data_IF_107831874809
#
_entry.id   IF_107831874809
#
_cell.length_a   1.000
_cell.length_b   1.000
_cell.length_c   1.000
_cell.angle_alpha   90.00
_cell.angle_beta   90.00
_cell.angle_gamma   90.00
#
_symmetry.space_group_name_H-M   'P 1'
#
loop_
_entity.id
_entity.type
_entity.pdbx_description
1 polymer ?
#
# COMPACT_ATOMS: atom_id res chain seq x y z
N UNK A 1 -31.12 17.91 -12.76
CA UNK A 1 -30.19 18.84 -12.36
C UNK A 1 -28.83 18.59 -12.83
N UNK A 2 -27.97 19.33 -13.44
CA UNK A 2 -26.87 18.74 -13.75
C UNK A 2 -25.90 18.37 -12.67
N UNK A 3 -25.15 17.25 -12.89
CA UNK A 3 -24.23 16.90 -12.09
C UNK A 3 -23.13 17.50 -12.01
N UNK A 4 -22.19 18.12 -11.00
CA UNK A 4 -21.49 19.49 -10.88
C UNK A 4 -20.33 18.62 -10.42
N UNK A 5 -19.28 19.11 -10.47
CA UNK A 5 -17.85 18.08 -9.98
C UNK A 5 -17.61 18.55 -8.23
N UNK A 6 -18.69 19.42 -7.74
CA UNK A 6 -18.48 19.95 -6.14
C UNK A 6 -19.30 18.65 -5.80
N UNK A 7 -20.40 18.07 -6.33
CA UNK A 7 -21.71 16.93 -6.10
C UNK A 7 -20.80 15.71 -6.41
N UNK A 8 -19.92 15.56 -7.13
CA UNK A 8 -19.10 14.26 -7.30
C UNK A 8 -17.91 14.02 -6.27
N UNK A 9 -17.27 15.44 -5.89
CA UNK A 9 -16.63 15.24 -4.48
C UNK A 9 -17.59 14.70 -3.00
N UNK A 10 -18.44 15.79 -3.03
CA UNK A 10 -19.07 15.32 -2.21
C UNK A 10 -19.66 13.77 -1.81
N UNK A 11 -20.34 13.47 -2.75
CA UNK A 11 -20.82 11.68 -3.22
C UNK A 11 -19.40 10.66 -2.40
N UNK A 12 -17.97 11.31 -3.39
CA UNK A 12 -17.03 10.36 -3.20
C UNK A 12 -16.91 10.29 -1.38
N UNK A 13 -16.73 11.86 -1.39
CA UNK A 13 -16.39 11.91 0.24
C UNK A 13 -16.99 10.90 1.43
N UNK A 14 -18.72 11.18 0.78
CA UNK A 14 -19.65 10.60 2.02
C UNK A 14 -19.36 8.92 1.90
N UNK A 15 -19.16 8.72 0.37
CA UNK A 15 -19.29 7.02 0.38
C UNK A 15 -17.65 6.26 1.09
N UNK A 16 -16.73 7.01 0.74
CA UNK A 16 -15.48 7.00 1.94
C UNK A 16 -15.67 6.77 3.02
N UNK A 17 -16.19 8.02 3.56
CA UNK A 17 -16.61 8.34 4.96
C UNK A 17 -17.01 6.89 5.89
N UNK A 18 -18.26 6.67 4.99
CA UNK A 18 -18.95 5.48 5.35
C UNK A 18 -18.33 3.89 5.30
N UNK A 19 -17.41 3.69 4.03
CA UNK A 19 -16.75 2.52 3.79
C UNK A 19 -15.96 2.60 4.90
N UNK A 20 -15.04 3.25 5.47
CA UNK A 20 -14.05 3.64 6.27
C UNK A 20 -14.65 3.37 8.02
N UNK A 21 -16.14 3.82 8.05
CA UNK A 21 -17.14 3.58 9.44
C UNK A 21 -17.03 2.05 9.33
N UNK A 22 -17.17 1.24 8.22
CA UNK A 22 -17.77 -0.07 8.57
C UNK A 22 -16.21 -0.93 8.10
N UNK A 23 -15.51 -0.90 8.44
CA UNK A 23 -14.34 -1.14 8.60
C UNK A 23 -14.15 -1.06 10.53
N UNK A 24 -14.11 0.49 10.22
CA UNK A 24 -13.76 0.28 12.01
C UNK A 24 -14.79 0.07 13.02
N UNK A 25 -16.38 -0.50 12.18
CA UNK A 25 -17.25 -0.96 13.38
C UNK A 25 -17.01 -2.84 13.27
N UNK A 26 -16.45 -3.24 12.21
CA UNK A 26 -16.17 -4.74 12.00
C UNK A 26 -14.74 -4.76 13.29
N UNK A 27 -13.74 -4.29 13.47
CA UNK A 27 -12.96 -3.88 14.07
C UNK A 27 -13.04 -4.06 15.36
N UNK A 28 -14.07 -3.09 15.70
CA UNK A 28 -14.63 -2.23 17.28
C UNK A 28 -15.34 -4.07 17.49
N UNK A 29 -15.76 -4.29 16.90
CA UNK A 29 -16.51 -6.17 17.37
C UNK A 29 -14.74 -7.09 17.58
N UNK A 30 -14.04 -7.22 16.99
CA UNK A 30 -13.09 -7.99 16.94
C UNK A 30 -12.33 -7.50 18.25
N UNK A 31 -11.81 -6.01 18.59
CA UNK A 31 -11.05 -5.80 19.50
C UNK A 31 -11.65 -5.19 21.04
N UNK A 32 -12.90 -5.48 21.33
CA UNK A 32 -13.71 -5.56 21.98
C UNK A 32 -13.47 -6.30 23.57
N UNK A 33 -13.18 -6.14 24.57
CA UNK A 33 -12.90 -7.10 25.52
C UNK A 33 -13.53 -8.37 25.49
N UNK A 34 -12.05 -9.37 25.44
CA UNK A 34 -12.85 -11.02 25.72
C UNK A 34 -12.69 -11.35 24.35
N UNK A 35 -13.25 -11.08 22.94
CA UNK A 35 -13.18 -11.38 22.16
C UNK A 35 -12.29 -12.39 21.04
N UNK A 36 -11.29 -11.12 20.80
CA UNK A 36 -9.71 -11.53 20.40
C UNK A 36 -8.51 -10.59 21.11
N UNK A 37 -7.50 -11.44 20.86
CA UNK A 37 -6.05 -10.89 20.63
C UNK A 37 -5.46 -11.04 19.40
N UNK A 38 -4.35 -10.44 18.75
CA UNK A 38 -4.00 -10.38 17.63
C UNK A 38 -3.48 -12.18 17.23
N UNK A 39 -2.93 -12.84 18.48
CA UNK A 39 -2.43 -14.07 18.24
C UNK A 39 -3.42 -15.41 18.01
N UNK A 40 -5.00 -15.08 19.27
CA UNK A 40 -5.77 -15.61 18.77
C UNK A 40 -6.57 -15.49 17.54
N UNK A 41 -6.89 -14.09 16.99
CA UNK A 41 -7.18 -13.88 15.87
C UNK A 41 -6.07 -14.63 14.73
N UNK A 42 -5.02 -14.35 14.70
CA UNK A 42 -3.88 -15.48 13.13
C UNK A 42 -3.96 -17.05 13.71
N UNK A 43 -4.12 -17.58 14.53
CA UNK A 43 -4.50 -18.84 15.19
C UNK A 43 -5.60 -19.31 14.43
N UNK A 44 -6.64 -18.54 14.83
CA UNK A 44 -7.86 -19.23 14.27
C UNK A 44 -7.79 -19.11 12.53
N UNK A 45 -7.03 -17.73 12.02
CA UNK A 45 -6.50 -18.02 10.18
C UNK A 45 -5.81 -19.29 9.85
N UNK A 46 -5.02 -19.18 10.24
CA UNK A 46 -3.74 -20.55 10.33
C UNK A 46 -4.78 -21.60 10.49
N UNK A 47 -5.90 -22.38 11.24
CA UNK A 47 -6.61 -23.34 10.99
C UNK A 47 -7.13 -23.44 9.84
N UNK A 48 -7.79 -22.76 9.23
CA UNK A 48 -8.34 -22.19 8.25
C UNK A 48 -7.25 -22.26 6.63
N UNK A 49 -6.49 -21.56 6.77
CA UNK A 49 -5.01 -21.95 6.29
C UNK A 49 -4.64 -23.39 5.63
N UNK A 50 -4.21 -23.92 7.06
CA UNK A 50 -3.68 -25.24 6.55
C UNK A 50 -4.80 -26.37 5.55
N UNK A 51 -5.98 -25.99 6.09
CA UNK A 51 -7.16 -26.78 4.60
C UNK A 51 -7.19 -25.72 3.60
N UNK A 52 -7.17 -24.94 3.17
CA UNK A 52 -7.66 -24.45 1.50
C UNK A 52 -6.29 -24.10 1.29
N UNK A 53 -4.79 -24.47 2.21
CA UNK A 53 -3.39 -24.34 1.19
C UNK A 53 -3.38 -26.09 1.02
N UNK A 54 -4.17 -26.66 1.40
CA UNK A 54 -3.90 -28.46 1.12
C UNK A 54 -4.79 -28.43 -0.47
N UNK A 55 -5.98 -27.72 -0.80
CA UNK A 55 -6.75 -27.34 -1.91
C UNK A 55 -6.36 -27.01 -3.04
N UNK A 56 -5.74 -25.81 -2.59
CA UNK A 56 -4.75 -24.94 -3.66
C UNK A 56 -3.18 -25.62 -3.79
N UNK A 57 -2.71 -25.96 -3.27
CA UNK A 57 -1.40 -26.94 -3.64
C UNK A 57 -0.67 -26.04 -2.87
N UNK A 58 -0.41 -24.86 -2.21
CA UNK A 58 0.23 -24.09 -1.46
C UNK A 58 0.16 -23.81 0.15
N UNK A 59 1.04 -23.68 0.69
CA UNK A 59 1.33 -23.52 2.51
C UNK A 59 0.37 -21.96 2.31
N UNK A 60 -0.07 -21.73 2.91
CA UNK A 60 -0.06 -20.44 3.13
C UNK A 60 0.21 -19.84 4.42
N UNK A 61 0.61 -18.32 4.21
CA UNK A 61 1.50 -17.85 5.61
C UNK A 61 0.99 -16.51 6.08
N UNK A 62 0.90 -16.02 7.06
CA UNK A 62 0.40 -14.86 7.33
C UNK A 62 1.42 -14.13 6.71
N UNK A 63 0.35 -13.21 6.14
CA UNK A 63 0.71 -11.93 5.20
C UNK A 63 1.87 -10.82 6.44
N UNK A 64 1.53 -10.37 7.48
CA UNK A 64 2.05 -9.92 8.79
C UNK A 64 1.90 -11.21 9.78
N UNK A 65 2.97 -11.60 10.28
CA UNK A 65 3.60 -12.20 11.46
C UNK A 65 2.72 -11.91 12.37
N UNK A 66 2.32 -11.90 13.69
CA UNK A 66 2.19 -11.37 14.96
C UNK A 66 3.19 -12.10 15.83
N UNK A 67 4.12 -11.03 16.53
CA UNK A 67 5.07 -11.53 17.22
C UNK A 67 4.58 -11.92 18.54
N UNK A 68 5.24 -12.96 19.17
CA UNK A 68 4.99 -14.15 20.68
C UNK A 68 5.17 -12.72 21.48
N UNK A 69 6.62 -11.91 21.76
CA UNK A 69 6.74 -11.16 22.69
C UNK A 69 6.60 -9.63 22.40
N UNK A 70 5.81 -9.19 21.57
CA UNK A 70 5.46 -7.45 21.32
C UNK A 70 4.69 -7.50 20.64
N UNK A 71 4.07 -6.52 20.69
CA UNK A 71 2.71 -5.94 19.59
C UNK A 71 3.41 -5.68 18.12
N UNK A 72 2.57 -6.29 17.19
CA UNK A 72 2.88 -5.55 16.39
C UNK A 72 3.32 -4.63 15.62
N UNK A 73 4.43 -3.90 14.90
CA UNK A 73 4.31 -2.21 14.63
C UNK A 73 3.70 -2.04 13.05
N UNK A 74 4.31 -0.77 12.76
CA UNK A 74 3.98 -0.22 11.73
C UNK A 74 4.60 1.00 11.74
N UNK A 75 4.63 1.55 10.66
CA UNK A 75 6.03 2.63 9.99
C UNK A 75 5.33 3.32 8.88
N UNK A 76 5.07 4.70 8.71
CA UNK A 76 4.48 5.25 7.84
C UNK A 76 5.45 6.12 7.03
N UNK A 77 5.93 5.61 5.77
CA UNK A 77 6.55 6.14 4.60
C UNK A 77 5.75 7.21 3.95
N UNK A 78 6.05 8.22 3.68
CA UNK A 78 5.86 9.30 2.75
C UNK A 78 6.49 10.23 2.45
N UNK A 79 6.04 10.98 0.78
CA UNK A 79 6.62 12.00 0.73
C UNK A 79 5.89 12.85 0.06
N UNK A 80 6.32 14.32 -0.86
CA UNK A 80 5.05 15.63 -0.92
C UNK A 80 5.06 15.77 0.16
N UNK A 81 3.48 16.41 0.31
CA UNK A 81 2.88 16.83 1.45
C UNK A 81 2.20 15.85 2.39
N UNK A 82 2.69 14.40 2.29
CA UNK A 82 2.23 13.90 3.42
C UNK A 82 0.64 13.24 4.12
N UNK A 83 0.02 13.98 3.16
CA UNK A 83 -1.99 13.68 3.16
C UNK A 83 -2.06 12.51 3.28
N UNK A 84 -2.20 11.60 2.50
CA UNK A 84 -2.59 9.91 2.75
C UNK A 84 -1.70 9.57 4.25
N UNK A 85 -0.86 9.53 4.00
CA UNK A 85 0.11 9.13 5.78
C UNK A 85 -0.61 9.84 7.34
N UNK A 86 -1.05 11.06 6.62
CA UNK A 86 -1.39 11.50 7.82
C UNK A 86 -2.97 11.18 7.87
N UNK A 87 -4.12 11.25 6.96
CA UNK A 87 -4.82 9.83 7.26
C UNK A 87 -4.61 8.83 7.79
N UNK A 88 -3.48 7.94 7.35
CA UNK A 88 -3.33 6.98 8.20
C UNK A 88 -3.14 7.23 9.64
N UNK A 89 -2.37 7.52 10.12
CA UNK A 89 -1.88 7.89 11.62
C UNK A 89 -3.34 8.45 12.28
N UNK A 90 -4.46 9.20 11.57
CA UNK A 90 -5.35 10.26 12.06
C UNK A 90 -6.23 8.31 12.79
N UNK A 91 -6.77 7.10 11.64
CA UNK A 91 -6.89 6.13 11.84
C UNK A 91 -6.45 5.28 12.98
N UNK A 92 -4.91 5.26 13.45
CA UNK A 92 -4.61 4.79 14.43
C UNK A 92 -4.74 4.99 15.96
N UNK A 93 -4.95 6.46 15.35
CA UNK A 93 -5.40 7.42 17.19
C UNK A 93 -6.98 7.45 17.03
N UNK A 94 -7.74 6.87 16.16
CA UNK A 94 -9.42 6.39 16.31
C UNK A 94 -9.42 5.19 16.69
N UNK A 95 -8.65 3.96 16.67
CA UNK A 95 -8.75 2.69 16.70
C UNK A 95 -8.28 2.49 18.50
N UNK A 96 -7.31 3.44 18.98
CA UNK A 96 -7.03 3.45 20.59
C UNK A 96 -8.83 3.83 20.96
N UNK A 97 -9.71 4.87 20.50
CA UNK A 97 -10.23 5.03 21.12
C UNK A 97 -11.69 4.26 21.93
N UNK A 98 -11.44 3.28 21.16
CA UNK A 98 -12.55 1.40 21.57
C UNK A 98 -11.56 0.20 21.48
N UNK A 99 -10.35 0.49 21.32
CA UNK A 99 -9.53 -1.01 21.53
C UNK A 99 -7.78 -0.55 22.39
N UNK A 100 -8.01 -0.30 23.64
CA UNK A 100 -7.38 -0.06 24.61
C UNK A 100 -5.82 -0.64 24.23
N UNK A 101 -5.65 -1.86 24.02
CA UNK A 101 -4.52 -2.75 23.25
C UNK A 101 -4.83 -2.77 21.91
N UNK A 102 -4.25 -1.86 20.99
CA UNK A 102 -4.38 -1.96 20.10
C UNK A 102 -3.93 -3.18 18.76
N UNK A 103 -4.33 -3.93 17.99
CA UNK A 103 -3.67 -4.86 17.04
C UNK A 103 -2.14 -4.45 16.77
N UNK A 104 -2.04 -3.08 16.03
CA UNK A 104 -1.13 -2.80 15.12
C UNK A 104 -0.75 -1.49 16.05
N UNK A 105 -0.03 -1.02 16.65
CA UNK A 105 0.88 0.24 16.89
C UNK A 105 1.24 0.87 15.53
N UNK A 106 1.10 2.26 15.64
CA UNK A 106 2.04 3.47 14.94
C UNK A 106 3.66 3.75 15.92
N UNK A 107 4.42 3.01 15.36
CA UNK A 107 5.80 3.11 15.78
C UNK A 107 6.89 4.37 15.32
N UNK A 108 6.51 4.91 14.18
CA UNK A 108 7.33 5.78 13.97
C UNK A 108 6.75 6.28 12.20
N UNK A 109 7.59 7.53 12.26
CA UNK A 109 6.97 8.27 10.42
C UNK A 109 8.26 8.33 9.69
N UNK A 110 8.23 8.25 8.85
CA UNK A 110 9.57 8.25 7.88
C UNK A 110 9.14 9.21 6.71
N UNK A 111 10.18 9.78 6.22
CA UNK A 111 10.10 11.15 5.60
C UNK A 111 11.39 11.46 4.55
N UNK A 112 11.08 11.13 3.21
CA UNK A 112 12.30 11.64 2.34
C UNK A 112 12.37 13.06 2.00
N UNK A 113 11.22 13.96 2.56
CA UNK A 113 10.91 15.75 2.20
C UNK A 113 11.46 15.71 3.82
N UNK A 114 11.55 17.25 3.71
CA UNK A 114 11.54 18.18 5.29
C UNK A 114 10.34 19.02 5.31
N UNK A 115 10.03 19.44 6.62
CA UNK A 115 8.80 20.68 6.45
C UNK A 115 9.44 21.47 5.55
N UNK A 116 10.41 22.33 5.07
CA UNK A 116 10.94 23.26 4.31
C UNK A 116 10.46 22.87 3.33
N UNK A 117 10.74 21.60 2.52
CA UNK A 117 10.54 21.26 1.22
C UNK A 117 8.55 20.85 0.99
N UNK A 118 7.76 21.13 2.05
CA UNK A 118 6.32 21.30 2.10
C UNK A 118 5.69 19.53 2.76
N UNK A 119 6.66 19.15 3.51
CA UNK A 119 5.91 17.86 3.76
C UNK A 119 5.77 18.13 5.54
N UNK A 120 4.96 17.64 5.32
CA UNK A 120 3.50 17.54 6.74
C UNK A 120 4.12 16.58 7.87
N UNK A 121 5.18 15.83 7.59
CA UNK A 121 5.50 14.49 8.29
C UNK A 121 5.69 15.00 9.96
N UNK A 122 6.57 16.21 10.35
CA UNK A 122 7.00 16.52 11.43
C UNK A 122 5.65 16.59 12.06
N UNK A 123 4.57 17.18 11.57
CA UNK A 123 3.97 17.75 12.42
C UNK A 123 2.62 16.61 12.42
N UNK A 124 2.51 15.85 11.74
CA UNK A 124 2.19 14.43 12.06
C UNK A 124 2.53 13.60 12.85
N UNK A 125 4.31 13.44 13.52
CA UNK A 125 4.69 12.97 13.94
C UNK A 125 4.64 13.01 15.48
N UNK A 126 4.86 14.45 15.55
CA UNK A 126 4.48 15.21 17.31
C UNK A 126 3.24 15.34 17.35
N UNK A 127 1.95 15.26 16.75
CA UNK A 127 0.29 15.20 16.71
C UNK A 127 0.36 13.37 17.54
N UNK A 128 0.88 12.51 17.12
CA UNK A 128 1.13 11.56 17.65
C UNK A 128 1.55 10.73 18.46
N UNK A 129 2.49 11.70 19.06
CA UNK A 129 3.48 11.56 19.76
C UNK A 129 4.44 10.19 19.26
N UNK A 130 4.74 9.83 18.10
CA UNK A 130 5.64 8.82 17.21
C UNK A 130 6.74 9.33 16.98
N UNK A 131 8.11 8.91 16.95
CA UNK A 131 9.49 8.62 16.29
C UNK A 131 9.08 9.23 14.73
N UNK A 132 9.94 10.76 14.69
CA UNK A 132 10.00 11.07 13.05
C UNK A 132 11.55 10.75 12.63
N UNK A 133 11.98 10.08 11.35
CA UNK A 133 12.85 9.53 10.65
C UNK A 133 12.75 10.96 9.24
N UNK A 134 13.47 11.97 9.63
CA UNK A 134 13.20 12.91 8.57
C UNK A 134 14.65 13.18 7.63
N UNK A 135 14.50 12.45 6.48
CA UNK A 135 16.08 12.39 5.46
C UNK A 135 15.71 13.12 3.92
N UNK A 136 15.61 14.48 4.01
CA UNK A 136 15.00 15.17 2.95
C UNK A 136 16.45 14.72 1.47
N UNK A 137 15.79 13.91 1.00
CA UNK A 137 16.67 13.49 -0.44
C UNK A 137 17.68 14.54 -1.14
N UNK A 138 16.95 15.93 -1.37
CA UNK A 138 17.49 17.03 -2.47
C UNK A 138 18.45 17.58 -1.40
N UNK A 139 18.24 17.78 0.00
CA UNK A 139 19.65 18.46 0.92
C UNK A 139 20.89 16.80 0.79
N UNK A 140 19.82 16.15 1.04
CA UNK A 140 21.01 14.84 1.03
C UNK A 140 22.46 14.53 0.11
N UNK A 141 21.41 14.43 -1.13
CA UNK A 141 22.06 14.53 -3.05
C UNK A 141 22.79 15.21 -2.80
N UNK A 142 22.41 16.84 -2.51
CA UNK A 142 23.68 18.25 -3.15
C UNK A 142 25.22 17.79 -1.98
N UNK A 143 24.92 17.29 -0.60
CA UNK A 143 25.67 16.99 0.58
C UNK A 143 26.53 15.71 0.47
N UNK A 144 25.91 14.78 -0.78
CA UNK A 144 26.86 13.74 -0.75
C UNK A 144 27.31 13.30 -2.67
N UNK A 145 26.58 13.80 -3.27
CA UNK A 145 26.65 13.35 -4.54
C UNK A 145 27.25 14.44 -5.76
N UNK A 146 26.36 15.47 -5.29
CA UNK A 146 26.42 16.68 -6.46
C UNK A 146 25.54 17.75 -5.87
N UNK A 147 26.90 18.80 -5.37
CA UNK A 147 26.41 19.73 -4.97
C UNK A 147 25.76 20.89 -5.57
N UNK A 148 25.75 20.82 -7.02
CA UNK A 148 25.65 21.77 -8.05
C UNK A 148 24.49 21.64 -8.81
N UNK A 149 23.91 20.32 -8.74
CA UNK A 149 22.29 19.47 -8.84
C UNK A 149 21.25 20.34 -8.39
N UNK A 150 20.91 20.52 -9.77
CA UNK A 150 19.38 21.79 -9.69
C UNK A 150 17.92 20.83 -8.91
N UNK A 151 17.92 19.04 -9.80
CA UNK A 151 16.92 18.43 -9.94
C UNK A 151 17.69 17.06 -9.35
N UNK A 152 17.56 16.86 -8.21
CA UNK A 152 18.46 15.57 -7.73
C UNK A 152 17.15 14.10 -8.15
N UNK A 153 16.15 15.03 -8.06
CA UNK A 153 15.43 13.34 -8.44
C UNK A 153 15.67 12.85 -9.66
N UNK A 154 15.68 13.86 -10.52
CA UNK A 154 15.42 13.86 -12.15
C UNK A 154 17.12 13.01 -12.37
N UNK A 155 17.84 13.78 -11.82
CA UNK A 155 19.55 13.24 -12.19
C UNK A 155 19.65 11.92 -11.61
N UNK A 156 19.03 11.56 -10.80
CA UNK A 156 19.19 9.61 -10.00
C UNK A 156 18.09 9.00 -10.87
N UNK A 157 17.38 8.96 -11.61
CA UNK A 157 15.78 8.45 -12.08
C UNK A 157 16.09 7.34 -12.60
N UNK A 158 16.48 6.05 -12.06
CA UNK A 158 16.38 4.74 -12.79
C UNK A 158 15.69 4.06 -13.35
N UNK A 159 14.35 4.45 -12.80
CA UNK A 159 13.30 3.57 -13.45
C UNK A 159 12.37 4.33 -14.52
N UNK A 160 12.19 3.68 -15.97
CA UNK A 160 11.56 3.89 -17.36
C UNK A 160 11.24 3.04 -17.49
N UNK A 161 9.79 3.56 -18.37
CA UNK A 161 8.93 2.26 -19.56
C UNK A 161 10.06 1.59 -19.95
N UNK A 162 9.92 0.25 -20.50
CA UNK A 162 10.91 -0.55 -21.39
C UNK A 162 11.17 -0.15 -22.75
N UNK A 163 10.33 0.58 -23.46
CA UNK A 163 10.43 1.35 -24.36
C UNK A 163 10.79 2.60 -24.48
N UNK A 164 10.71 3.36 -23.31
CA UNK A 164 10.89 4.55 -23.55
C UNK A 164 12.69 4.92 -23.65
N UNK A 165 12.10 5.95 -25.12
CA UNK A 165 13.60 6.45 -25.54
C UNK A 165 14.80 7.12 -24.63
N UNK A 166 14.40 7.71 -23.78
CA UNK A 166 14.95 8.44 -22.81
C UNK A 166 15.28 7.31 -21.02
N UNK A 167 15.52 5.73 -21.70
CA UNK A 167 15.56 4.73 -20.72
C UNK A 167 17.06 5.43 -20.54
N UNK A 168 17.89 5.10 -19.47
CA UNK A 168 19.61 5.17 -19.69
C UNK A 168 20.53 3.89 -19.85
N UNK A 169 21.66 3.99 -20.28
CA UNK A 169 22.35 2.90 -20.40
C UNK A 169 22.43 1.82 -19.37
N UNK A 170 22.99 0.50 -19.27
CA UNK A 170 22.91 0.33 -18.09
C UNK A 170 23.94 0.30 -17.19
N UNK A 171 24.95 1.32 -17.15
CA UNK A 171 26.17 2.15 -16.62
C UNK A 171 25.58 2.60 -16.11
N UNK A 172 24.80 3.73 -16.63
CA UNK A 172 24.62 4.81 -16.33
C UNK A 172 22.99 4.49 -15.27
N UNK A 173 22.40 3.70 -15.51
CA UNK A 173 21.23 2.70 -14.62
C UNK A 173 21.57 2.44 -13.24
N UNK A 174 22.84 1.51 -13.43
CA UNK A 174 23.02 1.31 -12.14
C UNK A 174 23.92 2.12 -11.54
N UNK A 175 24.84 3.06 -11.85
CA UNK A 175 25.03 4.34 -11.14
C UNK A 175 23.91 5.05 -10.26
N UNK A 176 23.13 5.31 -11.01
CA UNK A 176 22.06 6.41 -10.39
C UNK A 176 21.09 5.26 -9.36
N UNK A 177 20.78 4.16 -9.58
CA UNK A 177 20.08 2.89 -8.93
C UNK A 177 21.13 2.66 -7.82
N UNK A 178 22.33 2.62 -7.71
CA UNK A 178 23.02 2.96 -5.99
C UNK A 178 23.05 4.02 -5.54
N UNK A 179 23.09 5.25 -5.82
CA UNK A 179 22.48 6.61 -5.17
C UNK A 179 21.63 6.45 -4.41
N UNK A 180 20.39 5.97 -5.06
CA UNK A 180 19.07 5.66 -4.06
C UNK A 180 18.92 4.88 -3.62
N UNK A 181 19.36 3.64 -3.59
CA UNK A 181 19.32 1.94 -3.08
C UNK A 181 19.93 1.75 -2.34
N UNK A 182 21.68 2.28 -2.84
CA UNK A 182 22.63 1.79 -1.90
C UNK A 182 23.21 2.82 -0.89
N UNK A 183 23.07 3.95 -0.85
CA UNK A 183 23.20 5.01 -0.50
C UNK A 183 23.05 5.91 0.23
N UNK A 184 21.75 6.47 -0.28
CA UNK A 184 20.50 6.88 0.08
C UNK A 184 19.85 6.27 1.29
N UNK A 185 19.50 4.95 0.78
CA UNK A 185 18.51 4.54 1.86
C UNK A 185 19.26 3.53 2.60
N UNK A 186 20.69 3.34 2.75
CA UNK A 186 21.21 2.79 3.86
C UNK A 186 21.64 4.07 4.28
N UNK A 187 21.51 5.10 4.42
CA UNK A 187 21.11 6.35 5.31
C UNK A 187 19.95 6.31 6.03
N UNK A 188 19.10 6.42 5.33
CA UNK A 188 17.50 6.32 5.83
C UNK A 188 17.55 5.22 6.55
N UNK A 189 18.26 3.91 6.76
CA UNK A 189 17.95 3.18 7.33
C UNK A 189 18.51 3.42 8.73
N UNK A 190 20.02 3.66 8.79
CA UNK A 190 20.28 3.97 9.78
C UNK A 190 19.79 4.85 10.55
N UNK A 191 18.96 5.83 10.00
CA UNK A 191 17.79 7.14 10.93
C UNK A 191 17.09 6.50 11.64
N UNK A 192 15.87 5.28 10.58
CA UNK A 192 15.26 4.39 11.41
C UNK A 192 15.81 3.87 12.71
N UNK A 193 17.07 2.96 12.39
CA UNK A 193 17.34 2.06 13.90
C UNK A 193 17.74 3.28 14.82
N UNK A 194 18.23 4.15 14.33
CA UNK A 194 18.63 5.53 15.72
C UNK A 194 17.02 5.66 16.22
N UNK A 195 16.06 6.23 15.42
CA UNK A 195 14.94 6.85 16.10
C UNK A 195 13.62 5.49 16.55
N UNK A 196 13.86 4.49 16.02
CA UNK A 196 13.02 3.66 16.07
C UNK A 196 13.15 2.52 16.63
N UNK A 197 12.93 2.20 17.69
CA UNK A 197 13.70 1.35 18.87
C UNK A 197 12.91 -0.20 18.73
N UNK A 198 11.87 -0.28 17.97
CA UNK A 198 11.61 -1.43 17.98
C UNK A 198 11.26 -2.35 16.09
N UNK A 199 11.50 -3.15 16.39
CA UNK A 199 11.47 -3.91 15.02
C UNK A 199 10.14 -3.45 13.94
N UNK A 200 10.58 -3.50 13.21
CA UNK A 200 8.81 -2.88 11.82
C UNK A 200 8.41 -4.12 11.12
N UNK A 201 6.99 -4.41 11.60
CA UNK A 201 6.50 -5.28 11.17
C UNK A 201 5.97 -5.32 10.29
N UNK A 202 5.37 -3.92 9.76
CA UNK A 202 4.66 -3.36 8.31
C UNK A 202 5.00 -2.04 8.19
N UNK A 203 5.70 -1.40 6.91
CA UNK A 203 6.39 -0.63 6.46
C UNK A 203 4.80 -0.30 5.50
N UNK A 204 4.37 1.76 5.84
CA UNK A 204 3.34 1.74 5.05
C UNK A 204 4.02 2.60 3.75
N UNK A 205 3.92 2.41 2.67
CA UNK A 205 3.67 3.49 1.48
C UNK A 205 2.91 4.13 0.80
N UNK A 206 2.75 5.17 1.99
CA UNK A 206 1.13 6.65 1.75
C UNK A 206 2.35 7.46 1.32
N UNK A 207 1.68 7.15 -0.26
CA UNK A 207 2.52 8.42 -1.16
C UNK A 207 4.17 8.58 -1.27
N UNK A 208 4.75 7.63 -0.75
CA UNK A 208 6.50 7.84 -0.57
C UNK A 208 6.84 7.30 -1.83
N UNK A 209 7.74 7.87 -2.28
CA UNK A 209 8.36 7.98 -4.06
C UNK A 209 9.33 7.65 -4.58
N UNK A 210 10.25 6.52 -3.15
CA UNK A 210 10.78 6.03 -3.89
C UNK A 210 10.87 4.43 -3.83
N UNK A 211 11.35 3.41 -4.47
CA UNK A 211 11.39 2.01 -4.29
C UNK A 211 11.89 1.19 -2.71
N UNK A 212 11.31 0.67 -2.26
CA UNK A 212 11.86 0.08 -0.87
C UNK A 212 12.91 -1.11 -1.11
N UNK A 213 14.03 -1.06 -0.69
CA UNK A 213 15.58 -2.35 -0.52
C UNK A 213 15.66 -2.23 0.75
N UNK A 214 15.80 -3.62 0.94
CA UNK A 214 15.92 -4.29 1.96
C UNK A 214 17.25 -3.25 3.08
N UNK A 215 18.25 -2.61 2.16
CA UNK A 215 19.04 -1.94 2.57
C UNK A 215 18.75 -0.58 3.82
N UNK A 216 17.46 -0.32 4.18
CA UNK A 216 16.70 0.61 4.36
C UNK A 216 16.19 -0.21 6.39
N UNK A 217 16.44 -2.10 6.41
CA UNK A 217 15.91 -2.75 7.47
C UNK A 217 17.06 -3.66 7.95
N UNK A 218 17.96 -3.18 7.78
CA UNK A 218 19.39 -3.80 7.85
C UNK A 218 19.75 -4.70 9.01
N UNK A 219 19.08 -3.75 10.38
CA UNK A 219 19.48 -3.75 11.61
C UNK A 219 18.26 -4.72 12.14
N UNK A 220 16.71 -5.03 11.20
CA UNK A 220 16.23 -6.46 11.79
C UNK A 220 16.65 -7.56 11.11
N UNK A 221 16.52 -8.58 11.55
CA UNK A 221 16.25 -9.65 11.13
C UNK A 221 15.35 -10.42 10.28
N UNK A 222 14.04 -9.88 10.22
CA UNK A 222 13.12 -10.13 9.01
C UNK A 222 13.00 -8.49 8.71
N UNK A 223 13.22 -8.79 6.99
CA UNK A 223 12.67 -7.20 6.96
C UNK A 223 10.70 -7.47 6.70
N UNK A 224 10.31 -6.05 7.05
CA UNK A 224 8.84 -5.51 7.02
C UNK A 224 7.58 -6.39 5.91
N UNK A 225 6.72 -6.52 6.17
CA UNK A 225 5.66 -6.41 5.14
C UNK A 225 5.70 -4.93 4.59
N UNK A 226 5.93 -4.63 3.29
CA UNK A 226 5.78 -2.95 2.74
C UNK A 226 4.96 -3.39 1.89
N UNK A 227 4.09 -2.35 1.71
CA UNK A 227 2.36 -2.35 0.88
C UNK A 227 2.74 -0.62 0.26
N UNK A 228 1.80 -0.44 -0.72
CA UNK A 228 1.67 0.69 -1.11
C UNK A 228 0.03 0.84 -1.83
N UNK A 229 -0.39 2.01 -1.37
CA UNK A 229 -1.64 2.64 -1.95
C UNK A 229 -1.53 3.19 -3.19
N UNK A 230 -2.10 2.06 -4.67
CA UNK A 230 -1.69 2.52 -6.23
C UNK A 230 -2.86 3.01 -6.50
N UNK A 231 -2.76 4.00 -7.66
CA UNK A 231 -4.22 5.22 -8.76
C UNK A 231 -4.23 4.24 -8.76
N UNK A 232 -4.38 3.01 -9.33
CA UNK A 232 -5.27 2.49 -10.74
C UNK A 232 -5.77 1.05 -10.16
N UNK A 233 -6.76 0.88 -10.74
CA UNK A 233 -6.81 -0.84 -11.00
C UNK A 233 -5.95 -1.85 -11.50
N UNK A 234 -5.51 -2.44 -10.60
CA UNK A 234 -3.89 -3.71 -11.27
C UNK A 234 -5.00 -4.86 -10.96
N UNK A 235 -5.73 -5.06 -11.39
CA UNK A 235 -6.74 -6.50 -11.80
C UNK A 235 -6.82 -6.46 -13.04
N UNK A 236 -6.13 -5.14 -14.09
CA UNK A 236 -6.27 -5.19 -15.80
C UNK A 236 -4.67 -5.51 -15.83
N UNK A 237 -4.41 -6.55 -16.60
CA UNK A 237 -2.87 -7.14 -17.21
C UNK A 237 -3.04 -7.16 -18.80
N UNK A 238 -1.86 -7.06 -19.73
CA UNK A 238 -1.68 -7.46 -20.79
C UNK A 238 -1.78 -8.81 -20.90
N UNK A 239 -2.52 -9.35 -21.49
CA UNK A 239 -2.58 -10.67 -21.71
C UNK A 239 -1.16 -11.32 -22.54
N UNK A 240 -0.44 -10.57 -23.49
CA UNK A 240 0.59 -11.59 -24.45
C UNK A 240 2.16 -11.36 -22.92
N UNK A 241 2.13 -10.44 -21.96
CA UNK A 241 3.29 -10.23 -21.33
C UNK A 241 2.71 -10.49 -19.53
N UNK A 242 1.62 -10.71 -19.34
CA UNK A 242 1.04 -10.67 -17.97
C UNK A 242 1.22 -9.33 -17.06
N UNK A 243 1.89 -8.79 -17.53
CA UNK A 243 1.99 -7.58 -16.49
C UNK A 243 0.97 -6.84 -16.58
N UNK A 244 1.19 -5.92 -15.45
CA UNK A 244 -0.17 -5.03 -15.17
C UNK A 244 -0.14 -3.71 -16.46
N UNK A 245 -1.39 -3.26 -17.16
CA UNK A 245 -1.48 -2.44 -17.48
C UNK A 245 -1.60 -1.13 -17.44
N UNK A 246 -1.40 -0.22 -15.97
CA UNK A 246 -1.60 1.14 -15.35
C UNK A 246 -0.02 0.93 -14.24
N UNK A 247 0.75 0.21 -14.62
CA UNK A 247 1.91 0.66 -13.76
C UNK A 247 2.69 2.35 -13.99
N UNK A 248 2.85 2.58 -12.57
CA UNK A 248 3.57 3.87 -12.50
C UNK A 248 2.61 4.91 -11.84
N UNK A 249 3.54 6.21 -11.66
CA UNK A 249 3.06 7.37 -10.91
C UNK A 249 1.85 8.04 -11.08
N UNK A 250 0.77 8.28 -9.93
CA UNK A 250 0.21 9.00 -9.95
C UNK A 250 -1.29 9.02 -10.91
N UNK A 251 -1.35 10.17 -11.26
CA UNK A 251 -2.16 11.08 -12.44
C UNK A 251 -2.14 10.32 -13.51
N UNK A 252 -0.54 9.78 -14.15
CA UNK A 252 -0.02 9.45 -15.36
C UNK A 252 -1.28 8.52 -15.33
N UNK A 253 -1.49 7.32 -13.98
CA UNK A 253 -2.02 5.42 -14.51
C UNK A 253 -3.42 6.39 -14.98
N UNK A 254 -4.05 7.38 -13.98
CA UNK A 254 -5.16 7.73 -14.38
C UNK A 254 -5.59 8.25 -15.63
N UNK A 255 -4.45 8.51 -16.31
CA UNK A 255 -4.73 9.36 -18.08
C UNK A 255 -5.32 8.09 -18.85
N UNK A 256 -4.01 6.93 -17.94
CA UNK A 256 -4.34 5.35 -18.78
C UNK A 256 -5.55 5.03 -19.08
N UNK A 257 -5.71 5.31 -17.62
CA UNK A 257 -7.69 4.61 -17.73
C UNK A 257 -8.22 5.44 -17.86
N UNK A 258 -8.03 6.77 -18.03
CA UNK A 258 -9.36 7.11 -19.16
C UNK A 258 -9.07 7.29 -20.34
N UNK A 259 -8.09 7.32 -20.95
CA UNK A 259 -7.41 6.65 -22.50
C UNK A 259 -8.72 5.28 -22.92
N UNK A 260 -8.07 4.64 -22.04
CA UNK A 260 -8.76 3.19 -22.29
C UNK A 260 -10.28 3.33 -22.05
N UNK A 261 -10.95 3.92 -21.31
CA UNK A 261 -12.43 4.39 -21.32
C UNK A 261 -13.06 3.88 -20.17
N UNK A 262 -12.70 3.02 -19.41
CA UNK A 262 -12.93 2.71 -17.68
C UNK A 262 -14.12 3.24 -17.85
N UNK A 263 -15.45 2.80 -17.02
CA UNK A 263 -16.82 2.98 -16.67
C UNK A 263 -16.46 3.60 -15.27
N UNK A 264 -15.58 2.62 -14.23
CA UNK A 264 -15.21 3.03 -13.12
C UNK A 264 -13.60 2.58 -12.78
N UNK A 265 -12.81 3.94 -11.75
CA UNK A 265 -11.42 4.21 -11.85
C UNK A 265 -11.38 3.70 -10.21
N UNK A 266 -10.52 2.39 -10.41
CA UNK A 266 -10.03 1.99 -8.59
C UNK A 266 -8.75 2.26 -8.37
N UNK A 267 -8.48 2.58 -7.42
CA UNK A 267 -6.69 2.72 -6.54
C UNK A 267 -7.29 0.53 -6.09
N UNK A 268 -5.68 0.09 -5.84
CA UNK A 268 -5.08 -0.77 -5.27
C UNK A 268 -4.21 -0.50 -3.45
N UNK A 269 -4.32 -1.83 -3.47
CA UNK A 269 -3.32 -1.84 -2.44
C UNK A 269 -2.64 -3.00 -2.29
N UNK A 270 -1.24 -2.79 -2.96
CA UNK A 270 -0.02 -4.17 -3.57
C UNK A 270 0.78 -4.15 -2.29
N UNK A 271 1.41 -5.34 -2.47
CA UNK A 271 2.55 -5.73 -1.87
C UNK A 271 3.67 -5.24 -2.59
N UNK A 272 4.34 -4.61 -1.86
CA UNK A 272 5.83 -3.88 -2.32
C UNK A 272 7.11 -5.04 -2.48
N UNK A 273 7.50 -5.20 -3.20
CA UNK A 273 8.77 -6.28 -3.35
C UNK A 273 9.99 -5.43 -3.29
N UNK A 274 11.27 -5.92 -2.27
CA UNK A 274 12.51 -5.09 -2.19
C UNK A 274 13.04 -4.84 -3.47
N UNK A 275 13.90 -3.75 -3.97
CA UNK A 275 14.59 -3.92 -5.20
C UNK A 275 15.64 -3.75 -4.59
N UNK A 276 16.53 -4.38 -4.67
CA UNK A 276 17.90 -5.17 -3.60
C UNK A 276 18.98 -4.99 -4.63
N UNK A 277 18.39 -5.06 -6.30
CA UNK A 277 19.36 -5.09 -7.44
C UNK A 277 18.67 -4.23 -8.54
N UNK A 278 20.08 -3.75 -9.65
CA UNK A 278 19.42 -3.07 -10.67
C UNK A 278 18.54 -4.22 -11.82
N UNK A 279 18.96 -5.36 -11.56
CA UNK A 279 17.78 -6.28 -12.68
C UNK A 279 16.51 -6.26 -12.46
N UNK A 280 15.84 -5.58 -11.24
CA UNK A 280 14.63 -5.84 -10.71
C UNK A 280 13.91 -4.53 -11.22
N UNK A 281 14.53 -3.02 -11.85
CA UNK A 281 14.36 -2.02 -11.96
C UNK A 281 12.85 -2.42 -12.83
N UNK A 282 12.55 -3.66 -13.97
CA UNK A 282 11.29 -3.69 -14.55
C UNK A 282 10.06 -4.51 -13.55
N UNK A 283 10.24 -4.89 -12.37
CA UNK A 283 9.16 -5.31 -11.39
C UNK A 283 8.44 -4.02 -10.59
N UNK A 284 8.81 -3.19 -10.60
CA UNK A 284 8.23 -1.92 -10.50
C UNK A 284 6.33 -2.09 -9.93
N UNK A 285 5.75 -2.29 -8.76
CA UNK A 285 4.02 -2.18 -8.96
C UNK A 285 3.91 -3.58 -8.98
N UNK A 286 4.25 -4.44 -9.53
CA UNK A 286 4.18 -6.07 -9.72
C UNK A 286 4.21 -7.42 -8.90
N UNK A 287 4.09 -6.71 -7.56
CA UNK A 287 3.58 -7.62 -6.42
C UNK A 287 2.43 -7.64 -6.10
N UNK A 288 1.71 -8.76 -5.42
CA UNK A 288 0.66 -9.14 -4.83
C UNK A 288 -0.02 -8.27 -4.59
N UNK A 289 -2.05 -8.34 -5.52
CA UNK A 289 -2.96 -7.84 -4.89
C UNK A 289 -3.32 -8.05 -3.75
N UNK A 290 -3.21 -7.32 -3.00
CA UNK A 290 -3.81 -7.52 -1.10
C UNK A 290 -5.04 -6.65 -1.18
N UNK A 291 -5.58 -5.46 -2.02
CA UNK A 291 -7.14 -5.13 -1.93
C UNK A 291 -7.10 -4.15 -3.42
N UNK A 292 -8.38 -4.32 -3.68
CA UNK A 292 -9.11 -3.39 -4.99
C UNK A 292 -10.43 -2.64 -4.22
N UNK A 293 -10.21 -0.97 -4.51
CA UNK A 293 -11.00 -0.46 -4.31
C UNK A 293 -12.35 -0.23 -4.82
N UNK A 294 -12.90 0.22 -3.94
CA UNK A 294 -15.31 0.34 -4.56
C UNK A 294 -14.90 1.32 -5.98
N UNK A 295 -13.58 1.97 -6.01
CA UNK A 295 -13.68 3.67 -7.19
C UNK A 295 -14.47 4.47 -7.54
N UNK A 296 -14.59 5.59 -7.86
CA UNK A 296 -15.20 6.54 -8.43
C UNK A 296 -15.46 5.93 -10.09
N UNK A 297 -17.13 6.68 -9.97
CA UNK A 297 -17.88 6.35 -11.61
C UNK A 297 -18.01 7.91 -11.73
N UNK A 298 -17.21 8.88 -12.60
CA UNK A 298 -17.88 10.05 -12.97
C UNK A 298 -18.87 10.28 -13.99
N UNK A 299 -20.14 10.99 -13.63
CA UNK A 299 -21.16 11.26 -14.83
C UNK A 299 -20.04 11.20 -16.13
N UNK A 300 -20.58 10.96 -17.21
CA UNK A 300 -19.79 11.00 -18.80
C UNK A 300 -20.47 12.37 -19.04
N UNK A 301 -21.60 13.68 -18.50
CA UNK A 301 -21.80 14.50 -18.59
C UNK A 301 -20.52 15.56 -17.86
N UNK A 302 -19.77 15.26 -17.25
CA UNK A 302 -18.80 15.90 -16.43
C UNK A 302 -17.81 15.24 -16.42
N UNK A 303 -16.74 17.06 -17.33
CA UNK A 303 -15.85 17.25 -18.02
C UNK A 303 -14.68 16.93 -16.55
N UNK A 304 -14.36 15.61 -16.32
CA UNK A 304 -13.49 15.54 -14.83
C UNK A 304 -11.85 15.26 -15.63
N UNK A 305 -11.11 16.16 -14.81
CA UNK A 305 -9.86 15.93 -15.33
C UNK A 305 -9.01 14.52 -14.38
N UNK A 306 -7.99 14.13 -14.92
CA UNK A 306 -7.62 13.01 -13.93
C UNK A 306 -7.15 13.16 -12.62
N UNK A 307 -6.39 14.53 -12.48
CA UNK A 307 -6.08 15.04 -11.02
C UNK A 307 -7.52 15.04 -9.82
N UNK A 308 -8.91 15.29 -10.69
CA UNK A 308 -9.98 15.74 -10.20
C UNK A 308 -10.43 14.16 -9.72
N UNK A 309 -10.42 12.75 -10.45
CA UNK A 309 -10.71 11.61 -10.28
C UNK A 309 -9.70 11.23 -9.05
N UNK A 310 -8.60 11.03 -9.39
CA UNK A 310 -7.63 11.06 -8.68
C UNK A 310 -8.31 11.12 -7.36
N UNK A 311 -8.20 12.92 -6.67
CA UNK A 311 -9.07 13.36 -5.41
C UNK A 311 -10.29 13.03 -5.03
N UNK A 312 -10.73 12.15 -5.90
CA UNK A 312 -11.88 11.72 -5.77
C UNK A 312 -11.91 10.03 -5.37
N UNK A 313 -10.61 9.39 -6.12
CA UNK A 313 -10.47 7.97 -5.66
C UNK A 313 -9.62 7.95 -4.33
N UNK A 314 -8.54 8.97 -3.96
CA UNK A 314 -8.16 9.05 -2.84
C UNK A 314 -9.10 8.89 -1.78
N UNK A 315 -10.34 9.66 -1.37
CA UNK A 315 -11.31 9.78 -0.57
C UNK A 315 -12.06 8.51 -0.69
N UNK A 316 -12.32 7.70 -1.60
CA UNK A 316 -13.05 6.16 -1.50
C UNK A 316 -12.18 4.85 -1.44
N UNK A 317 -11.04 5.09 -1.69
CA UNK A 317 -9.81 3.71 -1.98
C UNK A 317 -9.05 4.00 -1.10
N UNK A 318 -7.56 4.89 -1.35
CA UNK A 318 -6.69 5.22 -0.46
C UNK A 318 -7.07 5.26 0.92
N UNK A 319 -8.05 5.78 1.63
CA UNK A 319 -8.67 6.11 2.88
C UNK A 319 -9.18 5.04 3.63
N UNK A 320 -9.57 3.74 2.61
CA UNK A 320 -10.13 2.15 2.93
C UNK A 320 -8.99 1.71 3.08
N UNK A 321 -7.94 1.95 2.75
CA UNK A 321 -6.54 0.78 2.18
C UNK A 321 -5.84 1.70 3.66
N UNK A 322 -5.78 2.65 4.09
CA UNK A 322 -4.95 3.41 5.22
C UNK A 322 -6.18 2.76 6.86
N UNK A 323 -7.24 2.59 6.86
CA UNK A 323 -7.71 1.87 7.83
C UNK A 323 -7.35 0.38 8.02
N UNK A 324 -7.06 -0.31 7.08
CA UNK A 324 -6.97 -1.70 7.07
C UNK A 324 -5.88 -2.01 8.15
N UNK A 325 -4.76 -1.65 8.13
CA UNK A 325 -3.71 -1.69 9.07
C UNK A 325 -3.68 -1.66 10.51
N UNK A 326 -4.64 0.01 10.92
CA UNK A 326 -4.62 0.41 11.83
C UNK A 326 -5.45 -0.42 12.48
N UNK A 327 -6.80 -0.66 12.31
CA UNK A 327 -7.71 -1.56 12.55
C UNK A 327 -7.56 -3.07 12.91
N UNK A 328 -6.36 -3.33 12.56
CA UNK A 328 -5.69 -4.67 12.67
C UNK A 328 -6.41 -6.15 11.74
N UNK A 329 -7.14 -5.35 10.73
CA UNK A 329 -8.01 -6.45 9.69
C UNK A 329 -6.33 -7.14 9.00
N UNK A 330 -5.45 -6.22 8.53
CA UNK A 330 -4.32 -6.89 7.85
C UNK A 330 -4.19 -8.15 8.76
N UNK A 331 -3.76 -8.81 10.06
CA UNK A 331 -3.48 -9.56 10.78
C UNK A 331 -4.16 -10.97 10.13
N UNK A 332 -5.72 -11.07 9.87
CA UNK A 332 -6.20 -11.76 8.48
C UNK A 332 -6.16 -12.10 7.36
N UNK A 333 -5.03 -11.41 7.28
CA UNK A 333 -4.46 -11.96 5.62
C UNK A 333 -3.29 -12.55 6.09
N UNK A 334 -3.20 -13.56 4.51
CA UNK A 334 -2.39 -14.67 3.94
C UNK A 334 -1.87 -14.66 2.76
N UNK A 335 -0.68 -15.18 2.70
CA UNK A 335 -0.46 -15.34 1.12
C UNK A 335 0.46 -16.60 1.37
N UNK A 336 0.15 -17.42 -0.40
CA UNK A 336 0.80 -18.40 -0.67
C UNK A 336 2.50 -18.27 -0.52
N UNK A 337 3.09 -19.13 -0.19
CA UNK A 337 4.55 -19.74 -0.30
C UNK A 337 4.85 -18.97 -1.77
N UNK A 338 4.12 -20.54 -2.64
CA UNK A 338 4.88 -20.41 -3.75
C UNK A 338 3.45 -19.20 -4.86
N UNK A 339 3.68 -19.15 -6.26
CA UNK A 339 2.78 -18.31 -6.83
C UNK A 339 1.81 -20.13 -7.24
N UNK A 340 0.41 -19.30 -7.55
CA UNK A 340 -0.50 -20.02 -7.43
C UNK A 340 -1.42 -19.48 -8.90
N UNK A 341 -2.20 -20.28 -9.34
CA UNK A 341 -3.05 -19.61 -10.61
C UNK A 341 -3.90 -18.86 -10.20
N UNK A 342 -4.35 -17.38 -10.46
CA UNK A 342 -4.76 -16.36 -10.04
C UNK A 342 -5.23 -16.03 -11.00
N UNK A 343 -6.83 -15.22 -11.36
CA UNK A 343 -7.26 -14.96 -12.43
C UNK A 343 -7.26 -13.32 -12.31
N UNK A 344 -7.00 -12.62 -13.53
CA UNK A 344 -6.88 -11.22 -13.87
C UNK A 344 -7.86 -11.04 -14.72
N UNK A 345 -7.49 -10.04 -15.45
CA UNK A 345 -8.57 -9.23 -16.21
C UNK A 345 -7.78 -8.71 -17.56
N UNK A 346 -7.71 -8.81 -19.03
CA UNK A 346 -7.94 -7.98 -19.67
C UNK A 346 -8.81 -6.28 -19.83
N UNK A 347 -7.72 -5.86 -20.81
CA UNK A 347 -8.80 -4.24 -20.80
C UNK A 347 -10.03 -4.39 -21.45
N UNK A 348 -10.32 -5.15 -22.13
CA UNK A 348 -12.19 -5.54 -21.79
C UNK A 348 -12.91 -6.32 -21.07
N UNK A 349 -12.24 -7.21 -19.95
CA UNK A 349 -13.13 -7.51 -19.11
C UNK A 349 -12.51 -9.46 -19.21
N UNK A 350 -12.04 -9.24 -19.90
CA UNK A 350 -11.69 -11.06 -20.29
C UNK A 350 -11.07 -12.00 -19.33
N UNK A 351 -10.86 -12.62 -19.14
CA UNK A 351 -10.14 -13.49 -17.98
C UNK A 351 -8.82 -13.81 -18.24
N UNK A 352 -7.76 -13.45 -17.74
CA UNK A 352 -6.33 -13.98 -17.89
C UNK A 352 -6.01 -14.05 -16.42
N UNK A 353 -5.32 -15.77 -17.23
CA UNK A 353 -4.59 -16.63 -15.98
C UNK A 353 -3.21 -16.75 -15.34
N UNK A 354 -3.10 -15.96 -14.48
CA UNK A 354 -1.77 -15.80 -14.15
C UNK A 354 -1.07 -17.05 -13.06
N UNK A 355 0.69 -16.99 -13.19
CA UNK A 355 0.88 -17.59 -12.00
C UNK A 355 1.69 -16.67 -11.13
N UNK A 356 1.18 -16.49 -9.85
CA UNK A 356 1.60 -15.10 -8.88
C UNK A 356 0.76 -15.87 -7.69
N UNK A 357 1.80 -15.23 -6.43
CA UNK A 357 0.85 -15.38 -4.73
C UNK A 357 -0.36 -15.33 -4.87
N UNK A 358 -1.53 -15.70 -4.58
CA UNK A 358 -2.52 -15.42 -3.93
C UNK A 358 -2.97 -15.05 -2.27
N UNK A 359 -3.29 -13.89 -2.32
CA UNK A 359 -4.00 -13.25 -0.96
C UNK A 359 -4.79 -14.25 -0.44
N UNK A 360 -4.79 -14.18 0.61
CA UNK A 360 -6.07 -14.94 1.26
C UNK A 360 -6.68 -14.20 2.39
N UNK A 361 -7.95 -13.80 2.51
CA UNK A 361 -8.14 -12.98 3.64
C UNK A 361 -9.43 -13.81 4.37
N UNK A 362 -9.41 -13.92 5.96
CA UNK A 362 -9.82 -14.94 6.32
C UNK A 362 -9.96 -16.45 6.03
N UNK A 363 -11.01 -16.99 5.42
CA UNK A 363 -11.24 -18.56 5.27
C UNK A 363 -10.72 -18.05 3.57
N UNK A 364 -11.09 -17.24 2.58
CA UNK A 364 -11.15 -17.07 1.52
C UNK A 364 -9.92 -16.57 0.73
N UNK A 365 -9.95 -17.16 -0.74
CA UNK A 365 -8.74 -16.70 -1.65
C UNK A 365 -9.49 -15.23 -2.10
N UNK A 366 -8.82 -14.17 -1.99
CA UNK A 366 -9.37 -12.77 -2.36
C UNK A 366 -7.98 -12.25 -3.39
N UNK A 367 -8.15 -12.42 -4.10
CA UNK A 367 -6.91 -12.38 -5.32
C UNK A 367 -6.99 -12.38 -6.78
N UNK A 368 -6.44 -11.38 -7.37
CA UNK A 368 -6.67 -11.37 -8.74
C UNK A 368 -7.51 -10.46 -9.03
N UNK A 369 -8.61 -11.08 -10.13
CA UNK A 369 -10.14 -9.74 -10.41
C UNK A 369 -11.06 -9.89 -9.01
N UNK A 370 -10.82 -10.77 -8.08
CA UNK A 370 -11.46 -11.17 -7.08
C UNK A 370 -10.60 -10.48 -5.80
N UNK A 371 -9.89 -9.54 -5.43
CA UNK A 371 -9.20 -8.89 -4.66
C UNK A 371 -10.46 -8.56 -3.47
N UNK A 372 -10.09 -8.46 -2.57
CA UNK A 372 -10.89 -7.67 -1.33
C UNK A 372 -10.96 -6.24 -1.54
N UNK A 373 -12.52 -5.73 -1.13
CA UNK A 373 -12.48 -4.39 -1.11
C UNK A 373 -13.72 -3.98 -2.19
N UNK A 374 -13.59 -4.38 -3.42
CA UNK A 374 -14.35 -4.44 -3.96
C UNK A 374 -15.84 -3.77 -4.31
N UNK A 375 -16.15 -5.29 -3.05
CA UNK A 375 -17.28 -5.16 -2.88
C UNK A 375 -17.63 -4.84 -0.85
N UNK A 376 -16.78 -4.26 -0.16
CA UNK A 376 -16.69 -4.04 1.03
C UNK A 376 -17.97 -4.20 1.69
N UNK A 377 -18.84 -4.44 1.80
CA UNK A 377 -19.53 -4.75 2.25
C UNK A 377 -20.42 -6.53 2.24
N UNK A 378 -20.15 -6.98 1.80
CA UNK A 378 -19.97 -7.93 1.48
C UNK A 378 -18.69 -8.82 1.84
N UNK A 379 -17.77 -7.87 1.51
CA UNK A 379 -16.32 -8.87 2.44
C UNK A 379 -16.27 -8.81 3.56
N UNK A 380 -16.53 -7.28 4.30
CA UNK A 380 -16.62 -7.53 5.50
C UNK A 380 -17.59 -8.19 6.51
N UNK A 381 -18.95 -8.36 5.92
CA UNK A 381 -19.94 -9.74 5.93
C UNK A 381 -19.10 -11.06 6.22
N UNK A 382 -18.70 -11.53 5.22
CA UNK A 382 -18.04 -12.46 4.72
C UNK A 382 -16.64 -13.45 6.06
N UNK A 383 -15.94 -11.64 5.79
CA UNK A 383 -14.46 -12.05 7.09
C UNK A 383 -15.46 -11.76 8.55
N UNK A 384 -16.74 -10.67 8.84
CA UNK A 384 -16.86 -11.12 10.18
C UNK A 384 -17.61 -12.72 10.88
N UNK A 385 -18.56 -12.52 9.37
CA UNK A 385 -18.98 -14.42 9.67
C UNK A 385 -17.98 -15.40 10.12
N UNK A 386 -16.67 -15.60 9.62
CA UNK A 386 -15.90 -16.58 9.96
C UNK A 386 -14.79 -15.55 11.08
N UNK A 387 -14.71 -14.28 11.27
CA UNK A 387 -13.99 -14.35 13.16
C UNK A 387 -15.17 -14.36 13.90
N UNK A 388 -16.50 -13.96 13.95
CA UNK A 388 -17.14 -13.89 14.75
C UNK A 388 -18.25 -15.02 14.98
N UNK A 389 -18.28 -16.06 13.98
CA UNK A 389 -18.92 -17.53 14.93
C UNK A 389 -20.27 -16.89 14.27
N UNK A 390 -20.98 -15.90 13.63
CA UNK A 390 -22.24 -15.03 13.49
C UNK A 390 -22.97 -15.22 12.15
#
# INVERSE_FOLDING_TARGET
MAATIDAFMAAAKAEGEARVAAIHALSYQLWHPGNFTPESLQARCIAAWDTLGREIGSRIEPLVPVPEDRPVTNVIFGSGGFSTGAFQAMQFKAVKQYASHPPVLLSGIVANKSRAAGCNASVVASDNGVPLVELDFATWYREHVDKAETNPIAASRYWFPKDDPARPEPGVMASRFSIRQDRYHAALGEGIARAIGTPIDIASARGYSFQFCSAMFKQQRRNPHVNDTHPADLTYVDPPTGTKLYPGWQSGAIQLMMKARHATFRGSLIEVGFMDTVAQVDQLDEGALLAIGGGVAPDKSLACTADQVQAAMKLVDDHVFCTIEPTGLILAWGITEKPVRVTYQDVNGQDVVLRQKAIVVGDQVRAGKNAWGCNLSADLLALGRFLLNR
#
